data_IF_223877313475
#
_entry.id   IF_223877313475
#
_cell.length_a   1.000
_cell.length_b   1.000
_cell.length_c   1.000
_cell.angle_alpha   90.00
_cell.angle_beta   90.00
_cell.angle_gamma   90.00
#
_symmetry.space_group_name_H-M   'P 1'
#
loop_
_entity.id
_entity.type
_entity.pdbx_description
1 polymer ?
#
# COMPACT_ATOMS: atom_id res chain seq x y z
N UNK A 1 -0.83 14.41 6.08
CA UNK A 1 -0.71 13.21 7.24
C UNK A 1 -0.74 13.97 8.59
N UNK A 2 -1.21 12.57 9.28
CA UNK A 2 -1.86 12.83 10.81
C UNK A 2 -0.55 13.11 11.67
N UNK A 3 -0.77 13.33 12.84
CA UNK A 3 -0.05 13.33 13.81
C UNK A 3 0.28 11.96 14.63
N UNK A 4 1.46 11.40 15.30
CA UNK A 4 1.58 10.61 15.84
C UNK A 4 1.25 10.54 17.21
N UNK A 5 0.27 9.34 17.59
CA UNK A 5 0.04 9.09 19.59
C UNK A 5 1.18 8.04 20.03
N UNK A 6 1.60 9.14 21.23
CA UNK A 6 3.02 8.07 21.77
C UNK A 6 2.16 7.65 23.34
N UNK A 7 2.23 6.24 23.33
CA UNK A 7 1.34 5.59 24.44
C UNK A 7 2.83 5.42 25.99
N UNK A 8 3.95 5.56 26.04
CA UNK A 8 4.96 4.43 26.48
C UNK A 8 5.51 5.36 27.40
N UNK A 9 5.67 7.11 27.12
CA UNK A 9 5.95 7.99 27.76
C UNK A 9 5.41 8.77 28.70
N UNK A 10 4.08 8.49 28.59
CA UNK A 10 3.13 9.41 29.55
C UNK A 10 2.13 8.27 30.61
N UNK A 11 2.46 7.78 31.39
CA UNK A 11 1.58 6.91 32.48
C UNK A 11 0.02 7.61 32.35
N UNK A 12 -0.95 6.54 31.92
CA UNK A 12 -2.32 6.88 31.94
C UNK A 12 -2.79 8.15 31.10
N UNK A 13 -1.77 8.43 30.16
CA UNK A 13 -2.03 9.76 29.30
C UNK A 13 -1.39 9.28 28.05
N UNK A 14 -1.98 9.95 27.09
CA UNK A 14 -0.96 9.97 25.33
C UNK A 14 -0.80 11.12 24.90
N UNK A 15 0.58 11.30 24.59
CA UNK A 15 1.22 12.32 23.80
C UNK A 15 1.02 12.64 22.43
N UNK A 16 0.65 13.73 21.75
CA UNK A 16 0.50 13.69 20.68
C UNK A 16 1.91 14.83 19.97
N UNK A 17 2.15 13.98 19.17
CA UNK A 17 3.22 14.72 18.13
C UNK A 17 2.92 14.91 16.85
N UNK A 18 2.97 16.33 16.56
CA UNK A 18 2.31 16.65 15.11
C UNK A 18 3.31 17.15 14.20
N UNK A 19 4.82 16.50 14.58
CA UNK A 19 5.98 16.77 13.58
C UNK A 19 5.37 16.65 12.33
N UNK A 20 4.59 15.19 12.16
CA UNK A 20 4.44 14.56 10.81
C UNK A 20 2.82 14.99 10.23
N UNK A 21 2.58 16.17 11.27
CA UNK A 21 0.97 16.84 10.53
C UNK A 21 0.81 17.67 9.83
N UNK A 22 0.34 17.39 8.71
CA UNK A 22 0.23 17.82 7.12
C UNK A 22 1.13 17.82 6.21
N UNK A 23 2.22 17.11 6.88
CA UNK A 23 3.26 15.99 5.63
C UNK A 23 2.24 15.57 4.43
N UNK A 24 2.45 15.96 2.97
CA UNK A 24 2.03 15.71 1.81
C UNK A 24 2.26 14.12 1.79
N UNK A 25 0.75 13.50 1.08
CA UNK A 25 0.70 12.20 0.96
C UNK A 25 0.08 11.99 -0.31
N UNK A 26 0.48 10.81 -0.98
CA UNK A 26 0.27 10.46 -2.56
C UNK A 26 -0.74 8.66 -1.83
N UNK A 27 -1.72 9.47 -2.17
CA UNK A 27 -2.63 7.89 -2.34
C UNK A 27 -2.68 6.93 -2.85
N UNK A 28 -2.51 5.80 -3.75
CA UNK A 28 -2.31 5.00 -4.95
C UNK A 28 -3.55 3.86 -4.40
N UNK A 29 -4.66 3.71 -4.95
CA UNK A 29 -5.46 3.29 -4.52
C UNK A 29 -5.11 1.90 -6.10
N UNK A 30 -5.12 0.65 -6.11
CA UNK A 30 -5.31 -0.59 -7.12
C UNK A 30 -6.39 -1.25 -6.91
N UNK A 31 -7.15 -1.49 -8.26
CA UNK A 31 -7.94 -2.35 -8.68
C UNK A 31 -7.78 -3.91 -7.74
N UNK A 32 -8.26 -4.96 -7.72
CA UNK A 32 -8.79 -5.98 -7.25
C UNK A 32 -7.95 -7.34 -8.37
N UNK A 33 -6.74 -6.74 -9.22
CA UNK A 33 -6.69 -7.57 -10.39
C UNK A 33 -5.66 -8.76 -9.66
N UNK A 34 -4.72 -8.38 -8.65
CA UNK A 34 -3.87 -9.22 -8.19
C UNK A 34 -4.30 -10.36 -7.48
N UNK A 35 -3.78 -12.24 -7.99
CA UNK A 35 -4.37 -13.05 -7.25
C UNK A 35 -3.56 -13.73 -6.28
N UNK A 36 -2.36 -13.35 -6.45
CA UNK A 36 -1.37 -14.54 -5.34
C UNK A 36 -0.92 -13.05 -4.36
N UNK A 37 0.18 -12.99 -3.27
CA UNK A 37 0.52 -12.60 -2.28
C UNK A 37 2.28 -12.13 -3.09
N UNK A 38 2.82 -13.05 -3.86
CA UNK A 38 3.98 -12.56 -4.94
C UNK A 38 3.38 -11.75 -5.69
N UNK A 39 2.24 -11.54 -6.28
CA UNK A 39 1.90 -10.61 -7.27
C UNK A 39 2.10 -8.89 -6.45
N UNK A 40 1.28 -9.25 -5.39
CA UNK A 40 1.14 -8.25 -4.61
C UNK A 40 2.66 -7.59 -3.92
N UNK A 41 3.43 -8.73 -3.52
CA UNK A 41 4.93 -8.02 -3.49
C UNK A 41 5.40 -7.07 -4.28
N UNK A 42 5.45 -7.90 -5.98
CA UNK A 42 6.42 -7.68 -6.54
C UNK A 42 5.44 -6.60 -7.77
N UNK A 43 3.98 -6.35 -7.34
CA UNK A 43 3.84 -4.74 -7.30
C UNK A 43 4.07 -3.81 -6.47
N UNK A 44 3.88 -3.88 -4.90
CA UNK A 44 4.61 -2.84 -4.20
C UNK A 44 5.78 -2.73 -4.49
N UNK A 45 6.75 -3.65 -4.46
CA UNK A 45 8.09 -3.39 -5.00
C UNK A 45 8.42 -2.54 -6.41
N UNK A 46 8.01 -2.83 -7.13
CA UNK A 46 7.71 -1.76 -8.56
C UNK A 46 7.10 -0.80 -8.22
N UNK A 47 6.53 -0.78 -7.65
CA UNK A 47 5.92 0.90 -7.42
C UNK A 47 6.98 1.73 -6.19
N UNK A 48 7.73 1.10 -5.51
CA UNK A 48 8.71 1.55 -4.53
C UNK A 48 9.87 1.86 -5.37
N UNK A 49 10.06 1.29 -6.51
CA UNK A 49 11.28 1.27 -7.35
C UNK A 49 11.23 2.52 -8.01
N UNK A 50 9.68 2.55 -8.86
CA UNK A 50 9.52 3.76 -9.57
C UNK A 50 9.68 5.02 -8.60
N UNK A 51 9.30 5.44 -7.61
CA UNK A 51 8.57 6.29 -7.00
C UNK A 51 10.13 6.82 -6.46
N UNK A 52 10.92 5.36 -6.09
CA UNK A 52 12.18 6.34 -5.64
C UNK A 52 13.15 6.69 -6.49
N UNK A 53 13.26 6.13 -7.83
CA UNK A 53 13.79 6.56 -9.23
C UNK A 53 13.26 7.86 -9.66
N UNK A 54 12.09 8.09 -9.63
CA UNK A 54 11.60 9.67 -9.72
C UNK A 54 11.84 10.55 -8.79
N UNK A 55 12.77 9.87 -7.57
CA UNK A 55 12.50 11.49 -6.66
C UNK A 55 11.56 11.88 -5.68
N UNK A 56 10.38 11.25 -5.77
CA UNK A 56 9.07 11.74 -4.84
C UNK A 56 9.34 10.86 -3.64
N UNK A 57 9.77 9.95 -3.52
CA UNK A 57 9.81 9.41 -2.17
C UNK A 57 11.03 8.70 -2.06
N UNK A 58 11.10 9.12 -0.65
CA UNK A 58 12.63 7.71 -0.14
C UNK A 58 12.82 6.76 -0.09
N UNK A 59 11.22 6.16 0.23
CA UNK A 59 10.74 4.88 -0.01
C UNK A 59 11.25 4.12 1.30
N UNK A 60 11.46 4.87 2.34
CA UNK A 60 11.83 3.93 3.85
C UNK A 60 10.32 3.48 4.80
N UNK A 61 10.57 2.44 4.13
CA UNK A 61 9.08 1.57 4.93
C UNK A 61 9.14 2.01 6.67
N UNK A 62 10.56 1.89 7.08
CA UNK A 62 10.69 1.64 8.53
C UNK A 62 10.02 3.27 9.13
N UNK A 63 10.49 4.11 8.51
CA UNK A 63 10.50 5.76 8.91
C UNK A 63 8.47 5.86 8.39
N UNK A 64 8.05 4.99 7.78
CA UNK A 64 6.43 4.84 7.28
C UNK A 64 6.26 6.30 6.36
N UNK A 65 7.35 6.24 5.29
CA UNK A 65 7.17 7.49 4.43
C UNK A 65 6.80 6.34 2.95
N UNK A 66 6.44 4.75 3.19
CA UNK A 66 6.08 4.74 2.00
C UNK A 66 5.26 3.32 3.02
N UNK A 67 3.74 3.28 2.74
CA UNK A 67 3.05 2.25 3.72
C UNK A 67 2.02 1.64 2.51
N UNK A 68 1.46 0.51 3.03
CA UNK A 68 0.74 -0.30 2.59
C UNK A 68 -0.09 -0.80 3.47
N UNK A 69 -1.59 -0.88 2.64
CA UNK A 69 -2.70 -1.79 3.38
C UNK A 69 -3.07 -2.57 2.57
N UNK A 70 -3.66 -4.15 2.63
CA UNK A 70 -3.80 -5.19 1.84
C UNK A 70 -5.37 -5.22 1.52
N UNK A 71 -6.09 -5.70 0.66
CA UNK A 71 -7.44 -5.83 0.68
C UNK A 71 -7.30 -7.60 0.49
N UNK A 72 -7.89 -8.47 0.75
CA UNK A 72 -7.65 -9.65 0.54
C UNK A 72 -9.03 -10.22 0.79
N UNK A 73 -9.99 -10.68 -0.43
CA UNK A 73 -11.20 -12.08 -0.21
C UNK A 73 -10.69 -13.22 -1.38
N UNK A 74 -11.06 -14.48 -0.96
CA UNK A 74 -11.28 -15.28 -1.59
C UNK A 74 -12.49 -15.74 -2.33
N UNK A 75 -12.31 -16.41 -3.21
CA UNK A 75 -13.45 -17.28 -3.83
C UNK A 75 -12.91 -18.02 -4.71
N UNK A 76 -13.71 -19.14 -5.31
CA UNK A 76 -13.96 -20.19 -6.12
C UNK A 76 -13.79 -19.62 -7.65
N UNK A 77 -12.78 -20.69 -8.17
CA UNK A 77 -12.67 -20.33 -9.54
C UNK A 77 -13.91 -19.99 -9.92
N UNK A 78 -13.61 -18.81 -11.11
CA UNK A 78 -14.38 -17.90 -12.01
C UNK A 78 -15.93 -16.90 -11.27
N UNK A 79 -16.21 -17.29 -10.20
CA UNK A 79 -16.92 -17.03 -8.89
C UNK A 79 -16.66 -15.57 -9.24
N UNK A 80 -17.68 -14.81 -8.00
CA UNK A 80 -17.46 -13.29 -7.62
C UNK A 80 -16.45 -12.76 -6.39
N UNK A 81 -16.04 -11.88 -6.32
CA UNK A 81 -15.47 -11.91 -5.08
C UNK A 81 -15.63 -12.09 -4.12
N UNK A 82 -15.10 -12.66 -2.91
CA UNK A 82 -15.74 -12.64 -1.94
C UNK A 82 -15.95 -11.71 -0.83
N UNK A 83 -16.41 -12.01 0.49
CA UNK A 83 -16.05 -10.57 1.74
C UNK A 83 -14.39 -10.51 1.92
N UNK A 84 -14.56 -9.03 1.87
CA UNK A 84 -13.19 -8.39 1.60
C UNK A 84 -12.93 -8.36 3.27
N UNK A 85 -11.54 -8.78 3.61
CA UNK A 85 -10.98 -8.37 4.67
C UNK A 85 -9.60 -7.41 5.00
N UNK A 86 -9.67 -6.25 5.46
CA UNK A 86 -8.71 -5.73 5.13
C UNK A 86 -7.52 -5.43 6.19
N UNK A 87 -6.27 -5.53 5.68
CA UNK A 87 -4.68 -5.73 6.39
C UNK A 87 -3.97 -4.65 6.69
N UNK A 88 -4.23 -3.98 7.57
CA UNK A 88 -3.52 -2.31 8.19
C UNK A 88 -2.46 -2.67 8.60
N UNK A 89 -1.43 -1.74 7.97
CA UNK A 89 0.13 -1.48 8.70
C UNK A 89 1.10 -1.98 8.25
N UNK A 90 1.23 -2.41 6.72
CA UNK A 90 2.37 -3.35 6.61
C UNK A 90 3.53 -2.60 6.05
N UNK A 91 3.98 -2.75 7.55
CA UNK A 91 5.56 -1.59 7.36
C UNK A 91 6.82 -2.50 6.52
N UNK A 92 6.66 -3.95 5.92
CA UNK A 92 7.41 -4.90 5.18
C UNK A 92 6.67 -5.74 3.90
N UNK A 93 7.65 -5.79 3.36
CA UNK A 93 7.56 -6.65 1.92
C UNK A 93 7.27 -7.85 2.39
N UNK A 94 8.07 -8.43 3.47
CA UNK A 94 8.27 -10.07 3.64
C UNK A 94 6.77 -9.85 4.78
N UNK A 95 6.40 -8.82 5.68
CA UNK A 95 4.99 -8.67 6.32
C UNK A 95 4.42 -9.18 5.31
N UNK A 96 4.00 -8.23 4.31
CA UNK A 96 3.05 -7.85 3.76
C UNK A 96 2.92 -9.39 3.03
N UNK A 97 3.62 -10.53 2.43
CA UNK A 97 3.65 -11.98 1.88
C UNK A 97 2.61 -12.62 3.23
N UNK A 98 3.78 -12.44 3.68
CA UNK A 98 2.84 -13.65 5.60
C UNK A 98 1.66 -13.38 5.44
N UNK A 99 1.27 -11.99 6.13
CA UNK A 99 -0.16 -11.53 6.24
C UNK A 99 -0.88 -12.08 5.36
N UNK A 100 -1.00 -11.84 3.80
CA UNK A 100 -1.42 -12.40 2.69
C UNK A 100 -1.92 -13.73 2.81
N UNK A 101 -0.41 -14.71 3.38
CA UNK A 101 -0.73 -15.98 2.74
C UNK A 101 -1.51 -16.54 3.80
N UNK A 102 -1.36 -15.68 5.46
CA UNK A 102 -2.17 -16.04 6.14
C UNK A 102 -3.89 -15.98 5.90
N UNK A 103 -3.97 -14.41 5.83
CA UNK A 103 -5.58 -14.10 5.74
C UNK A 103 -6.33 -15.16 4.63
N UNK A 104 -5.38 -15.39 3.64
CA UNK A 104 -6.40 -16.62 2.69
C UNK A 104 -6.32 -17.79 3.13
N UNK A 105 -5.28 -18.74 3.75
CA UNK A 105 -5.77 -19.71 4.27
C UNK A 105 -6.82 -19.62 5.44
N UNK A 106 -6.64 -18.76 6.42
CA UNK A 106 -7.76 -18.66 7.30
C UNK A 106 -9.20 -18.18 6.75
N UNK A 107 -9.37 -17.43 5.57
CA UNK A 107 -10.61 -17.08 4.58
C UNK A 107 -11.01 -19.00 4.61
N UNK A 108 -10.02 -19.47 3.73
CA UNK A 108 -10.20 -20.67 3.29
C UNK A 108 -10.71 -21.64 4.23
N UNK A 109 -10.20 -21.66 5.12
CA UNK A 109 -10.26 -23.13 6.37
C UNK A 109 -12.54 -22.56 7.62
N UNK A 110 -12.15 -20.96 7.19
CA UNK A 110 -13.44 -20.95 7.49
C UNK A 110 -14.81 -21.08 6.37
N UNK A 111 -14.50 -20.82 5.64
CA UNK A 111 -15.04 -21.38 4.36
C UNK A 111 -15.62 -22.94 4.30
N UNK A 112 -14.51 -23.74 4.39
CA UNK A 112 -14.83 -24.97 4.34
C UNK A 112 -15.43 -25.93 5.77
N UNK A 113 -15.30 -24.96 7.08
CA UNK A 113 -15.56 -24.78 7.71
C UNK A 113 -17.41 -24.65 7.98
N UNK A 114 -17.32 -24.19 6.98
CA UNK A 114 -19.09 -23.11 6.80
C UNK A 114 -19.55 -22.04 7.39
N UNK A 115 -18.46 -21.56 7.79
CA UNK A 115 -18.29 -20.22 8.29
C UNK A 115 -18.26 -18.99 7.64
N UNK A 116 -19.32 -18.26 7.32
CA UNK A 116 -19.36 -16.98 6.46
C UNK A 116 -18.25 -15.78 7.07
N UNK A 117 -17.83 -15.24 6.11
CA UNK A 117 -16.72 -14.59 6.64
C UNK A 117 -17.32 -13.08 6.57
N UNK A 118 -16.54 -12.69 7.69
CA UNK A 118 -16.97 -11.06 8.41
C UNK A 118 -16.37 -10.26 7.05
N UNK A 119 -16.84 -8.80 6.72
CA UNK A 119 -15.81 -7.60 6.78
C UNK A 119 -15.04 -7.09 8.08
N UNK A 120 -14.18 -7.38 7.88
CA UNK A 120 -13.02 -7.01 9.03
C UNK A 120 -11.86 -6.20 8.68
N UNK A 121 -11.19 -5.16 9.92
CA UNK A 121 -10.21 -4.35 9.27
C UNK A 121 -9.33 -5.37 10.63
N UNK A 122 -8.27 -6.07 9.85
CA UNK A 122 -7.16 -6.96 10.95
C UNK A 122 -5.92 -6.40 10.91
N UNK A 123 -4.87 -6.55 11.31
CA UNK A 123 -3.44 -6.21 11.65
C UNK A 123 -2.28 -7.28 12.25
N UNK A 124 -1.65 -7.32 11.46
CA UNK A 124 -0.49 -8.30 11.67
C UNK A 124 0.76 -8.66 12.74
N UNK A 125 0.48 -9.49 13.46
CA UNK A 125 1.56 -9.78 14.36
C UNK A 125 3.09 -10.69 13.58
N UNK A 126 3.95 -9.63 13.81
CA UNK A 126 4.91 -10.65 13.02
C UNK A 126 5.88 -11.29 13.79
N UNK A 127 5.34 -11.86 15.05
CA UNK A 127 6.25 -12.18 15.65
C UNK A 127 5.58 -13.79 15.97
N UNK A 128 3.47 -13.28 15.99
CA UNK A 128 3.03 -14.82 16.15
C UNK A 128 3.38 -15.10 14.56
N UNK A 129 2.91 -14.41 13.33
CA UNK A 129 2.69 -14.72 11.80
C UNK A 129 0.94 -14.63 12.05
N UNK A 130 0.13 -14.04 12.96
CA UNK A 130 -1.24 -13.98 12.39
C UNK A 130 -1.72 -13.14 12.21
N UNK A 131 -3.08 -12.58 11.86
CA UNK A 131 -3.37 -11.87 11.74
C UNK A 131 -4.91 -11.76 12.93
N UNK A 132 -5.04 -10.43 13.53
CA UNK A 132 -5.96 -10.30 14.99
C UNK A 132 -6.87 -8.87 14.42
N UNK A 133 -8.20 -9.29 14.59
CA UNK A 133 -9.31 -8.35 14.24
C UNK A 133 -8.94 -7.65 14.79
N UNK A 134 -8.91 -6.30 14.57
CA UNK A 134 -9.29 -5.26 16.05
C UNK A 134 -10.46 -5.04 16.69
N UNK A 135 -11.00 -4.46 17.24
CA UNK A 135 -12.11 -4.71 18.31
C UNK A 135 -13.16 -3.81 17.54
N UNK A 136 -14.27 -4.48 17.22
CA UNK A 136 -15.67 -3.91 16.51
C UNK A 136 -16.12 -2.87 17.00
N UNK A 137 -15.64 -1.65 17.46
CA UNK A 137 -16.32 -0.26 17.81
C UNK A 137 -15.82 0.86 16.89
N UNK A 138 -15.75 0.45 15.62
CA UNK A 138 -15.31 1.49 14.81
C UNK A 138 -16.43 0.77 13.41
N UNK A 139 -17.22 1.14 12.98
CA UNK A 139 -18.27 0.99 12.28
C UNK A 139 -17.64 2.10 11.38
N UNK A 140 -17.62 2.28 9.99
CA UNK A 140 -16.75 2.96 9.12
C UNK A 140 -17.77 4.49 9.03
N UNK A 141 -17.67 4.89 9.96
CA UNK A 141 -18.11 6.49 10.58
C UNK A 141 -18.35 6.95 9.06
N UNK A 142 -19.09 7.80 8.53
CA UNK A 142 -19.94 8.63 7.63
C UNK A 142 -18.67 9.88 7.51
N UNK A 143 -17.60 9.84 6.62
CA UNK A 143 -16.66 10.71 6.03
C UNK A 143 -16.85 12.39 5.96
N UNK A 144 -18.49 12.20 5.49
CA UNK A 144 -19.35 13.29 5.07
C UNK A 144 -18.11 14.19 4.38
N UNK A 145 -18.08 13.62 3.22
CA UNK A 145 -17.09 14.64 2.28
C UNK A 145 -17.89 15.90 1.98
N UNK A 146 -16.97 16.29 1.48
CA UNK A 146 -17.46 17.52 1.11
C UNK A 146 -15.97 18.29 0.08
N UNK A 147 -16.29 19.70 -0.86
CA UNK A 147 -15.16 19.98 -1.22
C UNK A 147 -14.75 21.41 -0.65
N UNK A 148 -13.61 21.09 0.18
CA UNK A 148 -12.90 22.07 1.30
C UNK A 148 -13.28 23.85 0.57
N UNK A 149 -14.09 24.60 1.55
CA UNK A 149 -13.99 26.03 0.98
C UNK A 149 -13.10 27.22 1.06
N UNK A 150 -12.38 26.54 2.07
CA UNK A 150 -10.73 27.39 1.70
C UNK A 150 -9.64 27.08 0.70
N UNK A 151 -10.21 26.07 0.14
CA UNK A 151 -8.90 25.77 -1.03
C UNK A 151 -9.82 25.82 -2.56
N UNK A 152 -9.39 26.67 -3.32
CA UNK A 152 -9.59 26.73 -4.60
C UNK A 152 -9.91 25.72 -5.31
N UNK A 153 -10.53 24.94 -6.55
CA UNK A 153 -10.26 23.88 -7.32
C UNK A 153 -8.79 24.11 -7.84
N UNK A 154 -8.16 22.96 -7.61
CA UNK A 154 -6.94 22.67 -8.59
C UNK A 154 -7.18 22.30 -9.83
N UNK A 155 -6.60 23.55 -10.65
CA UNK A 155 -6.25 23.17 -12.07
C UNK A 155 -4.77 22.95 -12.26
N UNK A 156 -5.17 21.97 -13.46
CA UNK A 156 -3.92 21.56 -13.91
C UNK A 156 -3.10 22.15 -15.66
N UNK A 157 -2.65 22.77 -15.90
CA UNK A 157 -2.55 23.34 -17.50
C UNK A 157 -1.97 22.08 -17.82
N UNK A 158 -2.21 21.84 -18.62
CA UNK A 158 -1.74 21.08 -20.34
C UNK A 158 -0.20 21.29 -20.44
N UNK A 159 -0.17 22.31 -20.87
CA UNK A 159 1.57 22.97 -20.88
C UNK A 159 2.20 22.67 -19.64
N UNK A 160 1.65 22.96 -18.36
CA UNK A 160 2.46 22.26 -17.11
C UNK A 160 2.73 20.94 -17.43
N UNK A 161 1.60 20.24 -17.78
CA UNK A 161 1.72 18.29 -17.70
C UNK A 161 2.90 18.31 -18.78
N UNK A 162 2.89 18.95 -19.51
CA UNK A 162 3.82 18.69 -21.25
C UNK A 162 5.20 19.02 -20.43
N UNK A 163 5.55 20.32 -19.91
CA UNK A 163 6.53 20.74 -19.17
C UNK A 163 7.22 19.42 -18.43
N UNK A 164 6.36 18.89 -17.60
CA UNK A 164 6.96 17.77 -16.52
C UNK A 164 7.11 16.77 -17.15
N UNK A 165 6.12 16.23 -18.10
CA UNK A 165 6.85 15.41 -18.88
C UNK A 165 7.96 14.82 -19.51
N UNK A 166 8.08 16.72 -20.40
CA UNK A 166 10.20 16.95 -20.67
C UNK A 166 10.76 16.56 -19.53
N UNK A 167 10.90 16.77 -18.28
CA UNK A 167 11.35 16.57 -17.38
C UNK A 167 11.63 15.47 -16.74
N UNK A 168 11.04 14.57 -17.37
CA UNK A 168 10.74 13.47 -16.89
C UNK A 168 11.89 12.52 -16.84
N UNK A 169 12.45 11.85 -15.92
CA UNK A 169 13.72 10.71 -16.14
C UNK A 169 13.53 8.94 -17.07
N UNK A 170 14.24 8.88 -17.72
CA UNK A 170 13.49 7.51 -18.23
C UNK A 170 13.81 6.55 -17.03
N UNK A 171 12.63 5.59 -17.01
CA UNK A 171 12.13 4.84 -16.27
C UNK A 171 13.38 3.72 -16.21
N UNK A 172 13.26 2.79 -15.45
CA UNK A 172 14.51 1.75 -15.42
C UNK A 172 13.86 0.81 -16.15
N UNK A 173 13.08 0.50 -16.66
CA UNK A 173 13.12 -0.72 -17.99
C UNK A 173 13.07 -0.04 -19.41
N UNK A 174 12.84 1.24 -19.39
CA UNK A 174 13.01 1.90 -20.44
C UNK A 174 14.76 2.09 -20.76
N UNK A 175 15.39 2.43 -19.75
CA UNK A 175 16.53 2.47 -19.75
C UNK A 175 17.43 1.17 -19.92
N UNK A 176 17.07 0.19 -19.24
CA UNK A 176 17.74 -1.66 -19.06
C UNK A 176 17.29 -1.38 -21.10
N UNK A 177 16.41 -1.82 -21.47
CA UNK A 177 16.00 -1.94 -23.12
C UNK A 177 16.74 -0.90 -23.79
N UNK A 178 16.85 -0.25 -23.12
CA UNK A 178 18.01 1.00 -24.33
C UNK A 178 19.61 0.78 -24.63
N UNK A 179 20.06 0.12 -23.30
CA UNK A 179 21.28 -0.46 -23.03
C UNK A 179 21.30 -1.80 -23.55
N UNK A 180 20.71 -2.78 -23.41
CA UNK A 180 20.53 -4.05 -24.81
C UNK A 180 20.55 -3.39 -25.38
N UNK A 181 19.54 -2.97 -26.18
CA UNK A 181 20.02 -1.92 -27.78
C UNK A 181 21.15 -1.43 -28.32
N UNK A 182 21.42 -0.94 -27.73
CA UNK A 182 22.41 0.35 -28.03
C UNK A 182 23.77 0.61 -27.30
N UNK A 183 24.08 -0.58 -26.66
CA UNK A 183 25.73 -1.22 -25.96
C UNK A 183 25.53 -2.91 -26.33
N UNK A 184 24.49 -3.50 -26.73
CA UNK A 184 24.44 -5.13 -26.54
C UNK A 184 25.05 -5.59 -25.19
N UNK A 185 24.42 -4.94 -24.21
CA UNK A 185 25.05 -4.86 -22.40
C UNK A 185 23.82 -6.56 -22.58
N UNK A 186 24.04 -7.71 -21.90
CA UNK A 186 23.15 -8.89 -21.13
C UNK A 186 22.06 -7.79 -20.37
N UNK A 187 21.10 -8.94 -20.79
CA UNK A 187 19.57 -8.36 -19.84
C UNK A 187 19.74 -8.26 -18.17
N UNK A 188 20.88 -8.98 -17.92
CA UNK A 188 21.38 -9.17 -16.48
C UNK A 188 21.93 -8.04 -16.13
N UNK A 189 22.88 -7.98 -16.75
CA UNK A 189 23.82 -6.33 -16.73
C UNK A 189 23.27 -5.22 -16.79
N UNK A 190 22.27 -5.32 -17.44
CA UNK A 190 21.07 -3.98 -18.23
C UNK A 190 20.02 -3.70 -17.23
N UNK A 191 19.72 -4.81 -15.98
CA UNK A 191 18.51 -4.57 -14.85
C UNK A 191 19.45 -4.01 -13.42
N UNK A 192 20.74 -4.33 -13.62
CA UNK A 192 20.91 -4.18 -12.03
C UNK A 192 21.61 -2.78 -12.37
#
# INVERSE_FOLDING_TARGET
DAGKSLHEDFIGQSGIDLNRAGTPLLEIVTQPDMRSSEEAVAYAKELHKIVTWIGICDGNMQEGSFRCDANVSVRKPGGELGTRREIKNLNSFKFMQQAIDYEVRWQIDQIEDGIAIQQATVLFDPDTGETRAMRTKEDAADYRYFPDPDLPPLVIGRDWVERVRSEMVELPWVMAARFVRDYGLPEYDAAT
#
